data_IF_732331124283
#
_entry.id   IF_732331124283
#
_cell.length_a   1.000
_cell.length_b   1.000
_cell.length_c   1.000
_cell.angle_alpha   90.00
_cell.angle_beta   90.00
_cell.angle_gamma   90.00
#
_symmetry.space_group_name_H-M   'P 1'
#
loop_
_entity.id
_entity.type
_entity.pdbx_description
1 polymer ?
#
# COMPACT_ATOMS: atom_id res chain seq x y z
N UNK A 1 29.60 9.49 6.09
CA UNK A 1 28.58 8.26 5.93
C UNK A 1 27.67 8.54 6.79
N UNK A 2 26.83 8.47 5.99
CA UNK A 2 25.13 9.06 6.58
C UNK A 2 23.96 8.29 6.37
N UNK A 3 23.57 7.28 7.39
CA UNK A 3 22.68 6.12 7.31
C UNK A 3 21.06 7.24 7.41
N UNK A 4 20.32 7.88 5.89
CA UNK A 4 19.17 8.11 6.05
C UNK A 4 18.29 7.07 6.37
N UNK A 5 17.56 6.50 7.40
CA UNK A 5 16.38 5.85 7.34
C UNK A 5 15.50 6.97 7.45
N UNK A 6 14.46 6.69 6.30
CA UNK A 6 12.95 7.83 6.08
C UNK A 6 12.28 6.44 6.21
N UNK A 7 11.96 5.78 7.26
CA UNK A 7 10.29 5.78 7.83
C UNK A 7 9.99 6.80 8.44
N UNK A 8 8.94 7.76 7.79
CA UNK A 8 8.81 8.91 8.63
C UNK A 8 7.90 8.17 10.20
N UNK A 9 7.52 7.40 10.45
CA UNK A 9 6.98 6.78 11.37
C UNK A 9 7.41 5.50 11.96
N UNK A 10 7.46 4.78 12.73
CA UNK A 10 8.22 3.53 13.48
C UNK A 10 7.99 3.69 14.89
N UNK A 11 7.87 2.31 15.75
CA UNK A 11 7.24 2.23 16.76
C UNK A 11 9.01 1.99 17.38
N UNK A 12 9.40 3.05 18.66
CA UNK A 12 10.47 2.73 19.21
C UNK A 12 9.73 2.16 20.74
N UNK A 13 9.67 0.91 21.15
CA UNK A 13 9.39 0.36 22.67
C UNK A 13 7.97 0.85 22.56
N UNK A 14 7.39 1.54 23.42
CA UNK A 14 5.92 2.22 23.41
C UNK A 14 4.82 3.21 22.61
N UNK A 15 5.71 3.63 22.38
CA UNK A 15 5.91 4.84 21.53
C UNK A 15 6.15 4.83 19.85
N UNK A 16 4.57 5.06 19.24
CA UNK A 16 4.45 4.69 17.62
C UNK A 16 4.52 6.05 17.10
N UNK A 17 5.04 6.83 16.28
CA UNK A 17 5.24 7.83 15.52
C UNK A 17 4.45 7.38 14.17
N UNK A 18 3.10 8.25 13.99
CA UNK A 18 2.25 8.20 12.59
C UNK A 18 2.97 8.87 11.59
N UNK A 19 3.17 8.55 10.45
CA UNK A 19 3.58 9.19 9.64
C UNK A 19 2.60 9.62 8.11
N UNK A 20 2.37 10.28 8.05
CA UNK A 20 1.12 10.81 6.97
C UNK A 20 1.55 9.91 5.83
N UNK A 21 0.84 8.97 5.33
CA UNK A 21 1.20 8.45 4.21
C UNK A 21 1.87 6.94 4.15
N UNK A 22 2.25 6.68 5.27
CA UNK A 22 2.95 5.07 5.86
C UNK A 22 1.75 4.31 5.73
N UNK A 23 2.62 2.87 4.77
CA UNK A 23 1.81 1.70 4.72
C UNK A 23 1.18 1.13 5.88
N UNK A 24 0.33 0.92 6.92
CA UNK A 24 -0.15 0.21 8.03
C UNK A 24 -0.62 -1.61 7.61
N UNK A 25 0.77 -2.60 8.19
CA UNK A 25 0.08 -3.93 7.74
C UNK A 25 -0.25 -4.32 9.12
N UNK A 26 -1.32 -4.89 9.15
CA UNK A 26 -2.14 -5.02 10.20
C UNK A 26 -1.98 -6.57 10.28
N UNK A 27 -1.03 -7.42 12.04
CA UNK A 27 -1.46 -8.61 11.68
C UNK A 27 -2.23 -9.43 11.31
N UNK A 28 -2.44 -10.74 10.78
CA UNK A 28 -3.51 -11.79 10.40
C UNK A 28 -4.33 -10.86 9.58
N UNK A 29 -4.48 -9.90 8.70
CA UNK A 29 -5.29 -9.21 7.97
C UNK A 29 -4.40 -9.21 6.22
N UNK A 30 -5.28 -10.24 5.78
CA UNK A 30 -5.08 -9.86 4.05
C UNK A 30 -4.84 -8.71 3.37
N UNK A 31 -3.69 -8.17 2.66
CA UNK A 31 -3.34 -7.04 1.78
C UNK A 31 -2.86 -7.57 0.93
N UNK A 32 -2.99 -6.37 -0.27
CA UNK A 32 -2.02 -6.55 -1.88
C UNK A 32 -1.14 -5.37 -1.51
N UNK A 33 0.42 -5.53 -1.54
CA UNK A 33 1.24 -4.60 -1.33
C UNK A 33 2.62 -4.75 -2.72
N UNK A 34 3.19 -3.77 -3.07
CA UNK A 34 3.72 -3.84 -4.35
C UNK A 34 5.48 -3.57 -3.65
N UNK A 35 5.90 -4.48 -3.70
CA UNK A 35 7.66 -4.11 -3.12
C UNK A 35 8.35 -4.13 -3.95
N UNK A 36 9.90 -3.72 -3.45
CA UNK A 36 10.79 -3.16 -4.13
C UNK A 36 12.13 -3.70 -3.33
N UNK A 37 12.62 -4.32 -3.97
CA UNK A 37 13.65 -5.25 -3.60
C UNK A 37 15.10 -3.90 -3.03
N UNK A 38 15.92 -4.37 -1.84
CA UNK A 38 16.62 -3.64 -1.08
C UNK A 38 17.58 -4.65 -0.89
N UNK A 39 19.10 -4.03 -0.86
CA UNK A 39 19.95 -5.03 -0.25
C UNK A 39 19.82 -6.11 1.04
N UNK A 40 19.34 -5.22 2.11
CA UNK A 40 18.63 -5.85 3.41
C UNK A 40 17.55 -6.44 3.22
N UNK A 41 16.68 -6.21 2.28
CA UNK A 41 15.30 -6.89 2.61
C UNK A 41 13.90 -6.17 0.74
N UNK A 42 12.98 -6.49 1.27
CA UNK A 42 11.97 -5.88 0.51
C UNK A 42 11.35 -4.57 1.58
N UNK A 43 11.24 -3.57 0.73
CA UNK A 43 10.12 -2.36 1.04
C UNK A 43 8.83 -2.26 0.34
N UNK A 44 8.00 -1.75 0.59
CA UNK A 44 6.52 -1.32 0.51
C UNK A 44 6.86 -0.25 -0.52
N UNK A 45 7.01 -0.43 -2.29
CA UNK A 45 6.84 0.90 -2.89
C UNK A 45 5.97 1.75 -2.73
N UNK A 46 6.17 3.02 -2.29
CA UNK A 46 4.78 4.13 -3.00
C UNK A 46 4.20 4.44 -1.62
N UNK A 47 4.93 3.74 -0.29
CA UNK A 47 4.26 3.82 1.03
C UNK A 47 2.89 3.08 1.06
N UNK A 48 1.77 4.06 1.41
CA UNK A 48 0.31 3.68 1.72
C UNK A 48 -0.32 4.06 0.03
N UNK A 49 0.11 4.34 -0.88
CA UNK A 49 0.03 4.11 -2.04
C UNK A 49 0.11 2.74 -2.90
N UNK A 50 1.22 2.45 -1.98
CA UNK A 50 1.05 0.93 -3.04
C UNK A 50 0.75 -0.38 -1.44
N UNK A 51 0.04 0.20 -0.74
CA UNK A 51 -0.68 -0.67 -0.11
C UNK A 51 -2.50 -0.77 -0.30
N UNK A 52 -2.90 -1.75 -0.24
CA UNK A 52 -4.45 -2.01 -0.60
C UNK A 52 -4.34 -2.86 0.92
N UNK A 53 -5.50 -2.45 1.76
CA UNK A 53 -6.00 -3.41 2.62
C UNK A 53 -7.41 -4.38 1.76
N UNK A 54 -7.45 -5.59 2.16
CA UNK A 54 -8.95 -6.44 1.50
C UNK A 54 -9.72 -6.48 2.84
N UNK A 55 -10.88 -6.02 1.52
CA UNK A 55 -12.03 -6.14 2.73
C UNK A 55 -13.51 -6.71 1.39
N UNK A 56 -14.20 -7.57 2.54
CA UNK A 56 -15.36 -8.00 1.36
C UNK A 56 -16.36 -6.82 1.14
N UNK A 57 -17.09 -6.69 -0.08
CA UNK A 57 -18.35 -6.24 -0.36
C UNK A 57 -19.77 -6.68 0.52
N UNK A 58 -20.48 -6.13 0.26
CA UNK A 58 -21.79 -6.68 0.39
C UNK A 58 -22.35 -7.61 -0.13
N UNK A 59 -21.88 -8.49 -1.17
CA UNK A 59 -22.09 -9.54 -1.89
C UNK A 59 -20.68 -10.28 -2.26
N UNK A 60 -20.36 -10.08 -0.36
CA UNK A 60 -18.71 -10.91 -0.27
C UNK A 60 -17.63 -11.31 -0.74
N UNK A 61 -17.66 -10.41 -2.29
CA UNK A 61 -16.36 -9.89 -2.98
C UNK A 61 -15.33 -9.36 -2.14
N UNK A 62 -14.42 -9.92 -2.35
CA UNK A 62 -12.89 -9.26 -2.06
C UNK A 62 -12.26 -8.44 -3.01
N UNK A 63 -12.32 -6.81 -2.23
CA UNK A 63 -12.16 -5.87 -3.21
C UNK A 63 -10.75 -4.96 -2.58
N UNK A 64 -9.91 -4.31 -3.29
CA UNK A 64 -8.81 -3.83 -2.27
C UNK A 64 -9.43 -2.38 -1.84
N UNK A 65 -8.84 -1.83 -0.72
CA UNK A 65 -9.02 -0.62 -0.60
C UNK A 65 -7.97 0.02 -0.08
N UNK A 66 -8.63 1.37 -0.43
CA UNK A 66 -6.67 2.19 -0.53
C UNK A 66 -6.37 2.27 0.97
N UNK A 67 -5.53 2.64 1.61
CA UNK A 67 -5.05 3.05 2.66
C UNK A 67 -5.56 4.07 3.37
N UNK A 68 -5.91 4.67 4.56
CA UNK A 68 -6.20 5.49 5.20
C UNK A 68 -5.72 6.20 5.61
N UNK A 69 -4.48 6.37 5.06
CA UNK A 69 -3.25 7.33 5.35
C UNK A 69 -2.57 7.76 3.92
N UNK A 70 -3.50 7.29 2.95
CA UNK A 70 -2.98 7.62 1.72
C UNK A 70 -3.64 9.01 1.54
N UNK A 71 -2.41 10.02 0.72
CA UNK A 71 -2.66 11.25 -0.08
C UNK A 71 -3.06 11.14 -1.25
N UNK A 72 -4.34 12.15 -1.16
CA UNK A 72 -5.26 12.06 -2.30
C UNK A 72 -4.68 13.87 -3.19
N UNK A 73 -4.18 13.02 -4.16
CA UNK A 73 -3.53 13.67 -5.51
C UNK A 73 -4.67 14.59 -6.14
N UNK A 74 -4.93 15.22 -5.82
CA UNK A 74 -5.87 15.99 -6.66
C UNK A 74 -5.45 16.14 -8.09
N UNK A 75 -6.14 15.75 -9.35
CA UNK A 75 -5.64 16.15 -11.00
C UNK A 75 -4.55 15.24 -11.43
N UNK A 76 -4.15 13.88 -10.50
CA UNK A 76 -3.19 13.25 -11.32
C UNK A 76 -3.86 11.85 -11.76
N UNK A 77 -4.07 12.05 -12.90
CA UNK A 77 -4.86 10.98 -13.72
C UNK A 77 -3.62 9.74 -13.99
N UNK A 78 -3.99 8.86 -13.46
CA UNK A 78 -3.02 7.13 -13.91
C UNK A 78 -2.35 6.92 -12.37
N UNK A 79 -2.68 7.86 -10.96
CA UNK A 79 -2.24 7.22 -9.98
C UNK A 79 -2.75 5.64 -9.84
N UNK A 80 -1.89 4.97 -8.95
CA UNK A 80 -2.33 3.35 -8.79
C UNK A 80 -3.07 3.01 -7.82
N UNK A 81 -3.51 4.49 -6.76
CA UNK A 81 -4.52 4.59 -6.24
C UNK A 81 -5.75 4.38 -6.98
N UNK A 82 -6.00 5.11 -7.84
CA UNK A 82 -7.01 5.97 -8.18
C UNK A 82 -7.49 4.36 -9.56
N UNK A 83 -6.30 3.82 -10.02
CA UNK A 83 -6.64 2.82 -10.77
C UNK A 83 -6.68 1.86 -9.96
N UNK A 84 -6.31 1.14 -9.01
CA UNK A 84 -6.84 0.12 -7.98
C UNK A 84 -7.61 -0.24 -6.89
N UNK A 85 -7.67 0.92 -6.43
CA UNK A 85 -9.08 1.22 -5.05
C UNK A 85 -10.60 0.93 -5.58
N UNK A 86 -11.16 -0.11 -5.19
CA UNK A 86 -12.69 -0.66 -4.92
C UNK A 86 -12.20 -1.59 -6.22
N UNK A 87 -11.36 -1.94 -6.73
CA UNK A 87 -11.11 -3.50 -7.32
C UNK A 87 -11.39 -4.67 -6.69
N UNK A 88 -12.39 -5.15 -7.73
CA UNK A 88 -11.90 -6.78 -6.94
C UNK A 88 -10.45 -7.60 -7.28
N UNK A 89 -9.99 -7.96 -6.10
CA UNK A 89 -8.40 -8.38 -5.95
C UNK A 89 -8.08 -9.25 -7.56
N UNK A 90 -9.07 -10.15 -8.02
CA UNK A 90 -8.64 -11.02 -9.31
C UNK A 90 -7.92 -9.91 -10.33
N UNK A 91 -9.05 -9.12 -10.69
CA UNK A 91 -9.26 -7.70 -11.46
C UNK A 91 -7.70 -7.15 -11.64
N UNK A 92 -7.70 -6.55 -10.24
CA UNK A 92 -6.42 -6.00 -9.61
C UNK A 92 -5.19 -6.69 -10.11
N UNK A 93 -5.28 -7.98 -9.95
CA UNK A 93 -4.03 -8.76 -9.72
C UNK A 93 -4.08 -8.64 -11.80
N UNK A 94 -4.88 -9.45 -12.64
CA UNK A 94 -4.56 -9.01 -14.03
C UNK A 94 -4.66 -7.85 -14.60
N UNK A 95 -4.77 -6.75 -13.82
CA UNK A 95 -4.17 -5.43 -14.46
C UNK A 95 -2.82 -5.27 -14.25
N UNK A 96 -2.00 -5.55 -13.01
CA UNK A 96 -0.88 -5.20 -12.47
C UNK A 96 -0.03 -5.84 -13.31
N UNK A 97 -0.18 -6.91 -13.59
CA UNK A 97 0.49 -8.31 -15.06
C UNK A 97 0.41 -7.75 -16.14
N UNK A 98 -0.50 -7.31 -16.24
CA UNK A 98 -0.21 -7.04 -17.99
C UNK A 98 0.78 -5.36 -18.27
N UNK A 99 0.51 -4.66 -16.95
CA UNK A 99 1.60 -3.03 -16.69
C UNK A 99 2.80 -3.87 -16.97
N UNK A 100 3.08 -5.04 -16.31
CA UNK A 100 4.45 -4.94 -15.59
C UNK A 100 5.34 -6.17 -16.91
N UNK A 101 4.98 -6.14 -18.29
CA UNK A 101 5.17 -6.79 -19.46
C UNK A 101 5.77 -5.79 -20.20
#
# INVERSE_FOLDING_TARGET
>A
GELFVRTLGGTIGRVGQLAPGEARLALNEPCLVFLRKRRTGHVVAGMAQGHFALGRDEAGVLRLRASASVARYKGIAGSVVAELADRELSAAVQRVQRVAR
#
